data_IF_661385878302
#
_entry.id   IF_661385878302
#
_cell.length_a   1.000
_cell.length_b   1.000
_cell.length_c   1.000
_cell.angle_alpha   90.00
_cell.angle_beta   90.00
_cell.angle_gamma   90.00
#
_symmetry.space_group_name_H-M   'P 1'
#
loop_
_entity.id
_entity.type
_entity.pdbx_description
1 polymer ?
#
# COMPACT_ATOMS: atom_id res chain seq x y z
N UNK A 1 -11.56 -13.22 1.26
CA UNK A 1 -11.70 -11.49 0.69
C UNK A 1 -12.10 -11.78 -0.94
N UNK A 2 -12.44 -10.90 -1.38
CA UNK A 2 -13.01 -10.73 -2.69
C UNK A 2 -11.62 -10.43 -3.29
N UNK A 3 -10.98 -10.90 -4.85
CA UNK A 3 -9.87 -10.46 -5.41
C UNK A 3 -10.30 -10.64 -6.79
N UNK A 4 -9.27 -10.10 -7.41
CA UNK A 4 -8.85 -10.33 -8.92
C UNK A 4 -7.42 -10.21 -9.09
N UNK A 5 -7.28 -11.67 -9.61
CA UNK A 5 -5.54 -12.12 -10.07
C UNK A 5 -5.54 -11.74 -11.97
N UNK A 6 -4.56 -11.17 -12.17
CA UNK A 6 -4.41 -11.24 -13.90
C UNK A 6 -2.59 -11.66 -13.83
N UNK A 7 -2.43 -12.46 -14.75
CA UNK A 7 -1.27 -12.77 -14.96
C UNK A 7 -0.35 -12.08 -15.52
N UNK A 8 0.44 -11.77 -15.62
CA UNK A 8 1.57 -10.86 -16.61
C UNK A 8 2.60 -11.86 -17.13
N UNK A 9 3.84 -10.45 -17.34
CA UNK A 9 4.67 -11.24 -17.80
C UNK A 9 5.87 -12.04 -16.23
N UNK A 10 6.41 -13.21 -16.58
CA UNK A 10 7.26 -13.76 -15.48
C UNK A 10 7.90 -12.97 -14.96
N UNK A 11 9.25 -12.13 -15.60
CA UNK A 11 9.95 -11.19 -14.78
C UNK A 11 9.49 -10.06 -14.63
N UNK A 12 7.86 -9.86 -15.08
CA UNK A 12 7.70 -8.38 -14.33
C UNK A 12 7.44 -8.61 -12.85
N UNK A 13 7.10 -7.57 -12.32
CA UNK A 13 6.68 -7.48 -10.65
C UNK A 13 5.34 -8.05 -10.71
N UNK A 14 5.29 -8.15 -9.28
CA UNK A 14 3.65 -8.60 -8.76
C UNK A 14 3.07 -7.60 -7.85
N UNK A 15 1.83 -6.52 -8.89
CA UNK A 15 1.42 -5.57 -8.18
C UNK A 15 0.46 -6.44 -7.16
N UNK A 16 0.57 -5.82 -5.87
CA UNK A 16 -0.57 -5.77 -5.04
C UNK A 16 -1.13 -4.85 -4.60
N UNK A 17 -2.82 -4.68 -5.03
CA UNK A 17 -3.61 -3.50 -5.92
C UNK A 17 -4.37 -3.37 -4.17
N UNK A 18 -4.52 -2.42 -3.36
CA UNK A 18 -5.11 -1.87 -1.72
C UNK A 18 -5.84 -1.08 -2.27
N UNK A 19 -7.04 -0.46 -2.70
CA UNK A 19 -8.01 0.56 -2.88
C UNK A 19 -8.32 1.34 -1.71
N UNK A 20 -8.10 2.81 -1.81
CA UNK A 20 -9.04 3.35 -0.90
C UNK A 20 -10.48 2.87 -0.10
N UNK A 21 -10.74 4.07 0.91
CA UNK A 21 -12.32 3.91 1.05
C UNK A 21 -13.81 4.44 0.51
N UNK A 22 -13.10 5.86 0.09
CA UNK A 22 -14.61 6.31 -0.74
C UNK A 22 -14.60 5.44 -2.25
N UNK A 23 -15.97 4.60 -2.45
CA UNK A 23 -16.38 4.33 -3.86
C UNK A 23 -15.04 2.79 -3.66
N UNK A 24 -13.75 2.60 -3.07
CA UNK A 24 -13.23 1.38 -3.21
C UNK A 24 -13.45 0.42 -3.39
N UNK A 25 -12.92 -0.46 -4.27
CA UNK A 25 -13.24 -2.26 -4.34
C UNK A 25 -12.02 -2.68 -5.22
N UNK A 26 -11.92 -4.04 -5.63
CA UNK A 26 -11.25 -4.83 -6.22
C UNK A 26 -10.50 -4.42 -7.95
N UNK A 27 -11.83 -3.51 -8.58
CA UNK A 27 -11.54 -2.84 -9.70
C UNK A 27 -10.75 -1.48 -9.73
N UNK A 28 -10.62 -0.50 -8.67
CA UNK A 28 -10.56 1.02 -8.41
C UNK A 28 -9.39 1.55 -9.08
N UNK A 29 -8.19 0.52 -8.53
CA UNK A 29 -6.64 1.02 -9.06
C UNK A 29 -6.26 -0.60 -10.35
N UNK A 30 -7.23 -0.83 -11.13
CA UNK A 30 -6.92 -1.95 -12.08
C UNK A 30 -6.18 -0.70 -13.24
N UNK A 31 -6.70 0.06 -13.57
CA UNK A 31 -6.14 1.87 -14.51
C UNK A 31 -5.31 1.75 -14.20
N UNK A 32 -4.90 2.11 -12.96
CA UNK A 32 -3.35 2.90 -12.32
C UNK A 32 -2.30 1.84 -12.47
N UNK A 33 -2.67 0.61 -12.05
CA UNK A 33 -1.53 -0.62 -12.47
C UNK A 33 -1.52 -1.11 -13.93
N UNK A 34 -2.17 -1.00 -14.57
CA UNK A 34 -2.15 -1.11 -16.59
C UNK A 34 -1.23 0.29 -17.16
N UNK A 35 -1.33 1.44 -16.42
CA UNK A 35 -0.68 2.82 -16.94
C UNK A 35 0.92 2.27 -16.63
N UNK A 36 1.00 2.20 -15.10
CA UNK A 36 1.98 1.92 -14.15
C UNK A 36 3.27 0.60 -15.30
N UNK A 37 2.44 -0.24 -15.34
CA UNK A 37 3.09 -1.41 -15.84
C UNK A 37 2.37 -2.45 -16.74
N UNK A 38 2.22 -2.42 -18.02
CA UNK A 38 0.75 -3.62 -18.94
C UNK A 38 1.59 -5.14 -18.83
N UNK A 39 2.51 -4.96 -18.14
CA UNK A 39 3.43 -6.75 -18.07
C UNK A 39 3.03 -7.40 -16.72
N UNK A 40 2.77 -6.41 -15.89
CA UNK A 40 3.08 -6.46 -14.38
C UNK A 40 1.48 -7.83 -14.06
N UNK A 41 2.07 -8.40 -13.35
CA UNK A 41 1.31 -9.74 -12.32
C UNK A 41 -0.02 -8.67 -11.81
N UNK A 42 -1.06 -9.06 -11.44
CA UNK A 42 -2.02 -7.85 -10.55
C UNK A 42 -2.76 -8.86 -9.77
N UNK A 43 -2.73 -8.67 -8.57
CA UNK A 43 -3.22 -9.17 -7.94
C UNK A 43 -3.95 -7.81 -6.85
N UNK A 44 -5.59 -7.99 -7.66
CA UNK A 44 -6.22 -6.39 -6.56
C UNK A 44 -7.64 -6.85 -5.67
N UNK A 45 -7.05 -6.38 -4.59
CA UNK A 45 -7.50 -7.04 -3.16
C UNK A 45 -9.01 -6.27 -2.91
N UNK A 46 -10.04 -6.73 -2.48
CA UNK A 46 -11.26 -5.55 -1.73
C UNK A 46 -11.21 -5.86 -0.34
N UNK A 47 -11.13 -5.13 0.25
CA UNK A 47 -11.28 -4.88 2.11
C UNK A 47 -12.49 -5.31 2.23
N UNK A 48 -12.57 -6.27 3.28
CA UNK A 48 -13.52 -6.85 3.40
C UNK A 48 -14.20 -6.64 5.19
N UNK A 49 -13.95 -5.47 5.01
CA UNK A 49 -14.64 -4.32 6.57
C UNK A 49 -15.52 -3.85 5.36
N UNK A 50 -17.43 -2.95 6.19
CA UNK A 50 -17.83 -2.33 5.79
C UNK A 50 -18.34 -1.21 6.42
N UNK A 51 -18.00 0.01 6.11
CA UNK A 51 -18.18 1.54 6.87
C UNK A 51 -19.04 2.20 6.35
N UNK A 52 -20.57 2.40 6.82
CA UNK A 52 -21.88 2.68 6.05
C UNK A 52 -21.64 2.70 4.31
N UNK A 53 -21.21 1.12 4.13
CA UNK A 53 -21.45 0.86 2.97
C UNK A 53 -20.27 0.82 2.04
N UNK A 54 -19.38 1.83 2.63
CA UNK A 54 -17.76 2.00 2.19
C UNK A 54 -16.84 0.72 2.46
N UNK A 55 -16.02 -0.11 1.60
CA UNK A 55 -15.30 -1.21 1.49
C UNK A 55 -13.30 -0.76 2.47
N UNK A 56 -13.56 -1.36 3.30
CA UNK A 56 -12.27 -0.98 4.02
C UNK A 56 -11.14 -2.40 4.63
N UNK A 57 -9.72 -1.98 4.36
CA UNK A 57 -9.01 -3.07 4.96
C UNK A 57 -9.16 -3.58 6.63
N UNK A 58 -9.35 -2.23 7.91
CA UNK A 58 -9.26 -2.51 9.11
C UNK A 58 -10.27 -1.46 9.90
N UNK A 59 -11.06 -2.20 10.71
CA UNK A 59 -11.80 -1.02 11.77
C UNK A 59 -11.03 0.13 12.10
N UNK A 60 -12.24 1.44 12.02
CA UNK A 60 -11.50 2.65 13.04
C UNK A 60 -12.47 3.23 13.76
N UNK A 61 -12.06 3.47 14.89
CA UNK A 61 -12.94 4.41 16.02
C UNK A 61 -13.53 5.32 15.77
N UNK A 62 -12.35 6.36 15.39
CA UNK A 62 -12.77 7.64 14.71
C UNK A 62 -11.94 7.95 13.11
N UNK A 63 -11.95 9.27 12.57
CA UNK A 63 -11.08 9.53 12.17
C UNK A 63 -10.12 9.78 12.86
N UNK A 64 -8.67 9.30 11.88
CA UNK A 64 -7.19 9.22 12.32
C UNK A 64 -7.35 8.48 14.14
N UNK A 65 -8.23 7.97 13.93
CA UNK A 65 -7.86 6.23 15.15
C UNK A 65 -8.52 5.65 15.00
N UNK A 66 -7.24 4.42 14.59
CA UNK A 66 -7.57 3.58 14.15
C UNK A 66 -7.91 2.05 15.57
N UNK A 67 -8.64 1.24 14.92
CA UNK A 67 -8.72 -0.02 15.87
C UNK A 67 -7.54 -0.65 15.45
N UNK A 68 -6.73 -0.83 16.84
CA UNK A 68 -5.42 -1.16 16.77
C UNK A 68 -5.37 -2.70 16.61
N UNK A 69 -6.15 -3.47 16.92
CA UNK A 69 -6.72 -5.15 17.48
C UNK A 69 -6.94 -5.52 16.05
N UNK A 70 -8.24 -4.36 15.37
CA UNK A 70 -8.49 -5.02 14.17
C UNK A 70 -7.39 -4.83 13.11
N UNK A 71 -6.95 -3.88 13.01
CA UNK A 71 -5.78 -3.30 12.44
C UNK A 71 -4.36 -4.44 12.46
N UNK A 72 -4.14 -5.21 13.02
CA UNK A 72 -3.47 -6.32 13.15
C UNK A 72 -4.07 -7.16 13.10
N UNK A 73 -4.96 -7.72 13.40
CA UNK A 73 -6.11 -9.02 12.83
C UNK A 73 -6.30 -9.05 11.49
N UNK A 74 -6.67 -7.77 10.38
CA UNK A 74 -6.95 -8.00 9.48
C UNK A 74 -5.21 -7.87 8.70
N UNK A 75 -4.47 -7.48 9.38
CA UNK A 75 -3.17 -7.15 8.55
C UNK A 75 -2.65 -8.52 8.30
N UNK A 76 -2.73 -9.40 9.70
CA UNK A 76 -2.33 -11.24 8.99
C UNK A 76 -2.97 -11.73 8.46
N UNK A 77 -4.41 -11.14 8.54
CA UNK A 77 -5.41 -12.04 7.24
C UNK A 77 -5.54 -11.86 5.93
N UNK A 78 -4.84 -10.52 5.86
CA UNK A 78 -4.88 -9.63 4.23
C UNK A 78 -3.04 -10.68 3.94
N UNK A 79 -2.50 -10.92 5.17
CA UNK A 79 -0.84 -11.63 4.55
C UNK A 79 -1.03 -13.16 4.11
N UNK A 80 -1.95 -13.92 4.93
CA UNK A 80 -2.49 -15.18 4.71
C UNK A 80 -3.07 -15.47 3.52
N UNK A 81 -3.76 -14.56 3.20
CA UNK A 81 -5.15 -14.33 1.76
C UNK A 81 -3.76 -14.29 0.64
N UNK A 82 -2.88 -13.19 1.46
CA UNK A 82 -1.16 -13.05 -0.57
C UNK A 82 -0.55 -14.37 -0.49
N UNK A 83 -0.22 -14.94 0.81
CA UNK A 83 0.29 -16.13 0.56
C UNK A 83 -0.26 -17.62 -0.24
N UNK A 84 -1.58 -17.40 0.26
CA UNK A 84 -2.51 -18.80 -0.58
C UNK A 84 -2.27 -18.26 -2.01
N UNK A 85 -2.47 -17.08 -1.88
CA UNK A 85 -2.59 -16.51 -3.51
C UNK A 85 -1.64 -16.48 -4.35
N UNK A 86 -0.32 -16.42 -3.66
CA UNK A 86 1.25 -16.73 -4.26
C UNK A 86 0.84 -17.79 -4.59
N UNK A 87 1.22 -19.58 -3.55
CA UNK A 87 0.59 -20.85 -3.65
C UNK A 87 0.15 -20.98 -5.12
N UNK A 88 -1.05 -20.34 -4.76
CA UNK A 88 -2.13 -21.02 -6.61
C UNK A 88 -1.73 -20.25 -7.12
N UNK A 89 -1.18 -19.38 -7.46
CA UNK A 89 -0.70 -18.38 -8.81
C UNK A 89 0.19 -18.77 -8.82
N UNK A 90 1.45 -19.54 -8.43
CA UNK A 90 2.81 -19.36 -9.05
C UNK A 90 3.62 -17.94 -8.89
N UNK A 91 3.43 -17.50 -8.04
CA UNK A 91 4.47 -15.84 -7.79
C UNK A 91 4.87 -15.96 -6.53
N UNK A 92 6.44 -15.36 -6.36
CA UNK A 92 7.29 -15.31 -5.25
C UNK A 92 6.66 -13.45 -4.47
N UNK A 93 6.85 -13.88 -3.19
CA UNK A 93 6.28 -12.39 -2.24
C UNK A 93 7.70 -11.45 -2.36
N UNK A 94 8.90 -12.18 -2.74
CA UNK A 94 9.44 -11.08 -2.65
C UNK A 94 9.52 -10.21 -4.01
N UNK A 95 8.96 -10.17 -5.43
CA UNK A 95 8.16 -9.77 -6.37
C UNK A 95 7.24 -8.76 -6.03
N UNK A 96 6.28 -8.76 -5.05
CA UNK A 96 5.42 -8.33 -4.90
C UNK A 96 5.70 -6.32 -4.63
N UNK A 97 5.36 -5.70 -5.09
CA UNK A 97 5.14 -4.54 -4.92
C UNK A 97 3.53 -3.59 -4.53
N UNK A 98 3.62 -3.38 -3.54
CA UNK A 98 2.21 -3.12 -2.93
C UNK A 98 1.98 -1.47 -4.14
N UNK A 99 0.93 -1.58 -4.15
CA UNK A 99 0.47 -0.28 -4.62
C UNK A 99 -0.89 0.55 -3.80
N UNK A 100 -1.03 1.03 -3.22
CA UNK A 100 -1.80 1.04 -2.34
C UNK A 100 -2.16 2.61 -1.99
N UNK A 101 -3.84 3.02 -1.84
CA UNK A 101 -4.09 4.48 -1.77
C UNK A 101 -5.39 4.41 -0.87
N UNK A 102 -4.53 5.76 0.51
CA UNK A 102 -5.45 5.91 1.43
C UNK A 102 -5.52 4.96 2.64
N UNK A 103 -6.74 4.07 2.64
CA UNK A 103 -6.94 3.55 3.71
C UNK A 103 -6.10 1.62 2.89
N UNK A 104 -5.72 1.52 2.18
CA UNK A 104 -4.83 0.45 1.53
C UNK A 104 -3.51 0.65 1.33
N UNK A 105 -3.07 2.44 1.07
CA UNK A 105 -1.76 2.23 1.69
C UNK A 105 -1.73 2.46 3.02
N UNK A 106 -2.49 2.78 4.33
CA UNK A 106 -2.37 2.59 5.39
C UNK A 106 -2.00 0.65 5.81
N UNK A 107 -2.89 -0.36 5.43
CA UNK A 107 -2.60 -1.77 5.44
C UNK A 107 -1.63 -2.09 4.97
N UNK A 108 -0.70 -1.80 3.87
CA UNK A 108 0.27 -1.92 3.30
C UNK A 108 1.78 -1.72 4.38
N UNK A 109 1.19 -0.09 4.78
CA UNK A 109 2.00 -0.05 5.86
C UNK A 109 2.57 -1.08 7.09
N UNK A 110 0.87 -1.27 7.66
CA UNK A 110 1.02 -2.48 8.18
C UNK A 110 1.97 -3.68 7.94
N UNK A 111 1.56 -4.26 6.89
CA UNK A 111 2.15 -5.78 6.33
C UNK A 111 3.87 -5.36 6.03
N UNK A 112 4.45 -4.07 5.66
CA UNK A 112 5.86 -4.30 5.48
C UNK A 112 5.86 -3.65 7.20
N UNK A 113 5.53 -3.71 7.97
CA UNK A 113 6.12 -3.30 9.45
C UNK A 113 5.88 -5.14 10.07
N UNK A 114 5.30 -6.27 10.12
CA UNK A 114 4.83 -6.81 10.52
C UNK A 114 5.79 -7.74 9.96
N UNK A 115 5.79 -7.99 8.70
CA UNK A 115 6.29 -8.85 7.79
C UNK A 115 7.64 -8.39 7.12
N UNK A 116 8.83 -7.74 7.37
CA UNK A 116 10.06 -7.52 6.67
C UNK A 116 10.97 -7.96 5.92
N UNK A 117 10.51 -9.81 6.13
CA UNK A 117 11.13 -10.29 5.87
C UNK A 117 10.43 -10.77 4.44
N UNK A 118 9.21 -10.53 4.57
CA UNK A 118 8.61 -10.87 2.74
C UNK A 118 8.18 -9.56 1.95
N UNK A 119 8.19 -8.70 2.34
CA UNK A 119 7.77 -7.38 1.21
C UNK A 119 8.92 -5.95 1.58
N UNK A 120 9.20 -5.76 0.66
CA UNK A 120 10.62 -4.70 0.79
C UNK A 120 9.58 -3.75 -0.29
N UNK A 121 8.99 -3.46 -0.90
CA UNK A 121 8.61 -2.40 -2.08
C UNK A 121 7.35 -2.29 -2.29
N UNK A 122 6.95 -0.90 -1.82
CA UNK A 122 5.62 -0.48 -1.71
C UNK A 122 5.48 1.01 -2.46
N UNK A 123 4.50 1.30 -3.32
CA UNK A 123 3.86 2.25 -3.21
C UNK A 123 2.75 3.30 -2.63
N UNK A 124 2.76 3.64 -1.92
CA UNK A 124 1.97 4.87 -0.93
C UNK A 124 1.28 5.79 -1.40
N UNK A 125 0.02 5.73 -1.50
CA UNK A 125 -0.53 6.92 -2.14
C UNK A 125 -1.05 7.51 -1.02
N UNK A 126 -1.24 8.93 -0.67
CA UNK A 126 -1.57 9.15 0.82
C UNK A 126 -1.97 8.80 2.09
N UNK A 127 -0.57 7.92 2.27
CA UNK A 127 -0.78 7.75 3.45
C UNK A 127 -1.13 8.05 4.72
N UNK A 128 -1.52 7.38 6.34
CA UNK A 128 -1.55 8.26 7.30
C UNK A 128 -1.39 6.79 8.32
N UNK A 129 -0.77 7.14 8.98
CA UNK A 129 -0.16 5.84 9.76
C UNK A 129 0.02 6.29 11.43
N UNK A 130 -1.43 6.81 11.93
CA UNK A 130 -0.38 6.86 13.80
C UNK A 130 -0.70 6.40 14.66
N UNK A 131 -0.15 5.11 14.43
CA UNK A 131 -0.06 4.43 15.36
C UNK A 131 1.85 4.10 16.07
N UNK A 132 1.89 4.27 17.47
CA UNK A 132 3.31 3.59 18.24
C UNK A 132 3.47 2.52 18.13
N UNK A 133 4.77 2.16 17.33
CA UNK A 133 5.65 1.04 17.46
C UNK A 133 5.95 0.17 18.51
N UNK A 134 5.34 -0.71 18.90
CA UNK A 134 6.09 -1.48 20.04
C UNK A 134 6.99 -2.06 19.87
N UNK A 135 7.90 -2.18 18.72
CA UNK A 135 8.81 -3.10 17.81
C UNK A 135 9.52 -2.25 17.51
N UNK A 136 10.88 -2.63 16.66
CA UNK A 136 12.11 -1.90 16.30
C UNK A 136 12.02 -2.41 14.95
N UNK A 137 10.95 -2.87 13.97
CA UNK A 137 11.33 -3.39 12.30
C UNK A 137 12.63 -2.94 11.70
N UNK A 138 13.51 -3.98 11.08
CA UNK A 138 14.48 -3.15 10.15
C UNK A 138 13.91 -3.91 9.04
N UNK A 139 14.17 -2.77 8.42
CA UNK A 139 13.58 -2.12 7.25
C UNK A 139 14.24 -1.82 5.95
N UNK A 140 15.89 -2.08 6.32
CA UNK A 140 17.21 -1.36 5.39
C UNK A 140 17.10 -1.54 4.26
N UNK A 141 16.06 -3.36 3.48
CA UNK A 141 15.55 -3.87 2.41
C UNK A 141 14.66 -3.17 2.06
N UNK A 142 13.86 -2.69 2.65
CA UNK A 142 12.74 -1.65 1.92
C UNK A 142 12.86 -0.51 1.33
N UNK A 143 12.21 -0.13 0.25
CA UNK A 143 11.93 0.88 -0.64
C UNK A 143 10.41 1.24 -0.80
N UNK A 144 10.35 2.92 -0.53
CA UNK A 144 9.08 3.27 -0.57
C UNK A 144 9.10 4.72 -1.79
N UNK A 145 7.91 4.53 -2.61
CA UNK A 145 7.64 5.99 -2.50
C UNK A 145 6.06 6.12 -1.89
N UNK A 146 6.49 7.57 -1.00
CA UNK A 146 5.09 7.75 -0.69
C UNK A 146 4.99 9.44 -1.28
N UNK A 147 3.47 9.38 -1.36
CA UNK A 147 2.80 10.32 -2.19
C UNK A 147 1.95 11.46 -1.03
N UNK A 148 1.89 12.58 -1.11
CA UNK A 148 1.46 13.35 -0.02
C UNK A 148 1.30 14.39 -0.66
N UNK A 149 0.30 15.05 0.18
CA UNK A 149 -0.29 16.06 0.24
C UNK A 149 -0.14 17.52 0.96
N UNK A 150 0.15 18.38 0.28
CA UNK A 150 0.57 19.90 1.12
C UNK A 150 -0.72 20.41 1.86
N UNK A 151 -1.70 20.33 1.35
CA UNK A 151 -3.16 20.84 1.74
C UNK A 151 -4.21 19.61 2.13
N UNK A 152 -3.68 18.41 2.22
CA UNK A 152 -4.53 17.70 2.27
C UNK A 152 -5.73 17.23 3.41
N UNK A 153 -6.78 16.92 3.39
CA UNK A 153 -8.22 17.83 4.23
C UNK A 153 -8.43 16.23 5.08
N UNK A 154 -7.93 15.14 4.04
CA UNK A 154 -8.11 13.92 5.09
C UNK A 154 -6.51 13.47 6.33
N UNK A 155 -5.61 13.81 5.58
CA UNK A 155 -4.23 13.33 6.08
C UNK A 155 -3.61 14.89 6.59
N UNK A 156 -3.44 15.27 7.71
CA UNK A 156 -2.73 16.49 8.07
C UNK A 156 -1.39 16.27 8.21
N UNK A 157 -0.96 17.30 7.65
CA UNK A 157 0.76 17.82 7.22
C UNK A 157 1.58 16.65 8.11
N UNK A 158 1.41 17.06 9.56
CA UNK A 158 1.97 16.22 10.65
C UNK A 158 2.06 15.04 10.34
N UNK A 159 1.22 14.22 9.91
CA UNK A 159 1.05 12.82 9.73
C UNK A 159 1.56 12.32 8.68
N UNK A 160 1.78 13.44 7.42
CA UNK A 160 2.57 12.89 6.56
C UNK A 160 4.08 12.73 6.86
N UNK A 161 4.33 13.90 7.50
CA UNK A 161 5.64 13.96 7.77
C UNK A 161 6.22 12.89 9.15
N UNK A 162 5.24 12.21 9.62
CA UNK A 162 5.21 11.06 10.63
C UNK A 162 5.77 9.72 9.97
N UNK A 163 4.68 9.52 8.80
CA UNK A 163 4.86 8.13 7.83
C UNK A 163 6.68 8.45 6.95
N UNK A 164 6.70 9.74 6.55
CA UNK A 164 8.17 9.50 6.44
C UNK A 164 9.65 9.26 7.55
N UNK A 165 9.02 9.92 8.45
CA UNK A 165 10.20 9.43 9.73
C UNK A 165 9.64 8.11 9.89
N UNK A 166 8.68 6.92 9.95
CA UNK A 166 8.78 6.01 10.30
C UNK A 166 9.49 4.98 9.23
N UNK A 167 9.44 5.66 8.23
CA UNK A 167 9.86 4.48 7.19
C UNK A 167 11.61 4.99 7.53
N UNK A 168 11.88 5.99 7.30
CA UNK A 168 13.57 6.60 7.67
C UNK A 168 14.07 6.08 8.69
N UNK A 169 13.16 6.03 9.93
CA UNK A 169 13.91 5.73 11.54
C UNK A 169 14.32 4.36 11.11
N UNK A 170 13.34 3.60 10.68
CA UNK A 170 13.57 1.99 10.61
C UNK A 170 14.69 1.71 9.68
N UNK A 171 15.46 2.43 8.48
CA UNK A 171 16.39 2.25 7.60
C UNK A 171 15.87 2.31 6.29
N UNK A 172 14.62 2.31 6.16
CA UNK A 172 14.29 2.34 4.54
C UNK A 172 14.27 2.80 3.36
N UNK A 173 14.59 3.42 2.32
CA UNK A 173 14.92 3.96 1.54
C UNK A 173 13.47 4.84 0.93
N UNK A 174 13.45 5.90 1.10
CA UNK A 174 12.50 6.82 0.54
C UNK A 174 12.46 7.78 0.00
N UNK A 175 11.51 7.64 -0.99
CA UNK A 175 11.07 8.63 -2.28
C UNK A 175 10.07 9.55 -1.84
N UNK A 176 10.07 10.53 -2.01
CA UNK A 176 8.81 11.63 -1.45
C UNK A 176 8.33 12.00 -3.06
N UNK A 177 7.06 12.06 -2.96
CA UNK A 177 6.09 12.74 -4.08
C UNK A 177 5.16 13.37 -3.50
N UNK A 178 5.35 15.11 -3.64
CA UNK A 178 4.17 16.23 -2.61
C UNK A 178 3.41 16.36 -3.98
N UNK A 179 2.22 16.65 -3.90
CA UNK A 179 1.06 17.27 -4.17
C UNK A 179 0.35 18.56 -3.39
N UNK A 180 -1.03 18.69 -4.08
CA UNK A 180 -1.41 19.51 -3.05
C UNK A 180 -2.83 19.04 -2.38
N UNK A 181 -3.05 17.83 -2.73
CA UNK A 181 -4.48 17.43 -1.77
C UNK A 181 -4.48 15.71 -1.73
N UNK A 182 -5.69 15.63 -1.51
CA UNK A 182 -6.12 13.70 -1.00
C UNK A 182 -6.00 13.14 -2.67
N UNK A 183 -6.75 13.68 -3.37
CA UNK A 183 -6.65 13.18 -4.24
C UNK A 183 -5.65 12.58 -5.55
N UNK A 184 -5.42 11.32 -6.07
CA UNK A 184 -4.52 11.07 -6.72
C UNK A 184 -4.51 11.67 -8.39
N UNK A 185 -3.29 12.12 -8.65
CA UNK A 185 -3.26 12.60 -10.12
C UNK A 185 -2.23 12.17 -10.91
N UNK A 186 -2.54 12.23 -11.99
CA UNK A 186 -1.13 12.04 -13.42
C UNK A 186 0.19 12.27 -12.36
N UNK A 187 0.52 12.97 -12.19
CA UNK A 187 2.00 13.30 -12.00
C UNK A 187 2.39 12.53 -11.03
N UNK A 188 1.73 11.89 -9.78
CA UNK A 188 1.91 10.64 -8.85
C UNK A 188 2.18 9.62 -9.60
N UNK A 189 1.60 9.52 -10.85
CA UNK A 189 1.87 7.76 -11.92
C UNK A 189 2.66 8.29 -12.28
N UNK A 190 3.45 9.60 -12.72
CA UNK A 190 4.54 9.18 -13.80
C UNK A 190 5.60 9.40 -12.80
N UNK A 191 5.78 10.26 -11.76
CA UNK A 191 6.75 9.57 -10.52
C UNK A 191 6.51 8.29 -10.25
N UNK A 192 6.18 7.63 -10.05
CA UNK A 192 5.46 6.19 -9.74
C UNK A 192 6.49 5.52 -11.07
N UNK A 193 6.10 5.79 -12.18
CA UNK A 193 6.53 5.16 -13.45
C UNK A 193 8.54 5.45 -13.06
N UNK A 194 9.08 6.27 -13.09
CA UNK A 194 10.15 6.87 -12.78
C UNK A 194 11.20 5.78 -11.26
N UNK A 195 10.30 5.76 -10.74
CA UNK A 195 10.49 4.98 -9.23
C UNK A 195 10.81 3.61 -9.45
N UNK A 196 9.80 3.28 -10.05
CA UNK A 196 9.58 1.92 -10.70
C UNK A 196 10.58 1.70 -11.68
N UNK A 197 10.67 2.41 -12.68
CA UNK A 197 12.05 1.90 -13.46
C UNK A 197 13.52 2.00 -12.91
N UNK A 198 13.69 2.40 -11.76
CA UNK A 198 15.40 2.82 -11.13
C UNK A 198 15.20 1.40 -10.41
N UNK A 199 13.53 1.01 -9.55
CA UNK A 199 14.01 -0.63 -9.07
C UNK A 199 14.35 -2.02 -10.05
N UNK A 200 14.09 -1.48 -11.29
CA UNK A 200 14.61 -2.72 -11.89
C UNK A 200 15.74 -2.66 -12.67
N UNK A 201 16.46 -1.68 -12.30
CA UNK A 201 18.10 -1.35 -13.19
C UNK A 201 18.78 -1.61 -11.49
#
# INVERSE_FOLDING_TARGET
MHSIFKKGHPEAPVFVLLHGTTGGDETSLLPIAQELNKQATVLSIRGDVSENGMNRYFKRLAEGHYDLEDLEKRGEALHKFIQQAANEHQFSLDKIIFIGYSNGANIAIQLLLTHPDSYHQAVLYHPMFPVELTNQPDLTDTSVLLSLGEHDPIVPLPESMRVIQLFQNHGATVQEVWTQSHQLTYQEIKETQTWLAHLSS
#
